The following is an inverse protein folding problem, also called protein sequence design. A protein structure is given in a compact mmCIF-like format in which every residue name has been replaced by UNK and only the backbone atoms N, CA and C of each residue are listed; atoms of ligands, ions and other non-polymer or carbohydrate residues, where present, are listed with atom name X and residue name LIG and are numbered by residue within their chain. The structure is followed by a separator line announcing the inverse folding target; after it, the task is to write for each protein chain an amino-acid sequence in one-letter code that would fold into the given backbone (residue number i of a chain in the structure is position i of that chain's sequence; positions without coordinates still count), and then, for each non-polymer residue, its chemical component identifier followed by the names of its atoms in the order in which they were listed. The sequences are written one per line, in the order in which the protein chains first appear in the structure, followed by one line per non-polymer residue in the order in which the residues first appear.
data_IF_883564537347
#
_entry.id   IF_883564537347
#
_cell.length_a   1.000
_cell.length_b   1.000
_cell.length_c   1.000
_cell.angle_alpha   90.00
_cell.angle_beta   90.00
_cell.angle_gamma   90.00
#
_symmetry.space_group_name_H-M   'P 1'
#
loop_
_entity.id
_entity.type
_entity.pdbx_description
1 polymer ?
#
# COMPACT_ATOMS: atom_id res chain seq x y z
N UNK A 1 -18.53 2.58 0.59
CA UNK A 1 -17.09 3.02 1.02
C UNK A 1 -16.56 3.90 1.16
N UNK A 2 -15.95 5.04 1.89
CA UNK A 2 -15.59 5.80 1.75
C UNK A 2 -13.72 6.11 1.70
N UNK A 3 -13.51 7.46 1.55
CA UNK A 3 -12.04 7.02 1.30
C UNK A 3 -11.34 6.59 2.82
N UNK A 4 -11.60 7.11 3.88
CA UNK A 4 -11.28 6.55 5.01
C UNK A 4 -10.38 5.28 4.62
N UNK A 5 -11.53 4.30 4.48
CA UNK A 5 -11.70 3.15 4.42
C UNK A 5 -10.24 2.22 3.50
N UNK A 6 -10.14 2.74 1.90
CA UNK A 6 -9.33 3.07 1.58
C UNK A 6 -7.77 3.41 1.90
N UNK A 7 -7.87 4.39 2.93
CA UNK A 7 -6.82 4.70 3.17
C UNK A 7 -6.25 3.84 4.54
N UNK A 8 -7.26 2.95 4.85
CA UNK A 8 -7.11 1.88 5.91
C UNK A 8 -6.63 0.86 5.62
N UNK A 9 -6.40 0.24 4.47
CA UNK A 9 -6.91 -0.69 4.03
C UNK A 9 -5.15 -0.33 3.33
N UNK A 10 -4.99 0.66 2.65
CA UNK A 10 -3.53 0.92 1.81
C UNK A 10 -2.18 0.77 3.13
N UNK A 11 -2.54 1.29 4.59
CA UNK A 11 -2.05 1.23 5.50
C UNK A 11 -1.56 0.08 6.23
N UNK A 12 -2.36 -0.42 5.97
CA UNK A 12 -2.45 -2.26 6.44
C UNK A 12 -1.37 -2.63 5.58
N UNK A 13 -1.91 -2.88 4.56
CA UNK A 13 -1.08 -3.46 3.67
C UNK A 13 0.46 -3.12 3.50
N UNK A 14 0.69 -1.97 3.57
CA UNK A 14 2.28 -0.97 3.66
C UNK A 14 2.79 -1.41 4.47
N UNK A 15 2.35 -1.72 6.08
CA UNK A 15 2.88 -2.16 7.31
C UNK A 15 3.05 -4.16 7.05
N UNK A 16 2.28 -4.36 6.49
CA UNK A 16 2.89 -5.67 6.54
C UNK A 16 3.87 -5.75 5.69
N UNK A 17 3.99 -5.26 4.17
CA UNK A 17 5.00 -5.07 3.36
C UNK A 17 6.27 -4.90 4.18
N UNK A 18 6.25 -3.66 4.96
CA UNK A 18 6.85 -2.57 5.61
C UNK A 18 7.96 -4.09 6.86
N UNK A 19 6.83 -4.94 7.19
CA UNK A 19 7.37 -5.88 8.18
C UNK A 19 8.31 -7.09 7.79
N UNK A 20 7.92 -7.25 6.49
CA UNK A 20 7.95 -8.30 5.65
C UNK A 20 9.78 -7.66 5.22
N UNK A 21 9.86 -6.45 4.51
CA UNK A 21 11.01 -5.70 4.55
C UNK A 21 12.34 -5.80 5.61
N UNK A 22 11.34 -5.84 7.08
CA UNK A 22 12.52 -5.93 8.06
C UNK A 22 12.83 -7.11 8.65
N UNK A 23 11.85 -8.16 8.80
CA UNK A 23 12.22 -9.65 8.79
C UNK A 23 12.98 -10.80 8.30
N UNK A 24 13.16 -10.12 6.91
CA UNK A 24 13.72 -11.13 5.75
C UNK A 24 14.79 -10.94 5.63
N UNK A 25 15.59 -11.93 5.81
CA UNK A 25 17.20 -11.72 5.94
C UNK A 25 17.80 -11.94 4.23
N UNK A 26 17.11 -12.44 2.85
CA UNK A 26 17.05 -13.04 1.66
C UNK A 26 16.77 -11.41 0.99
N UNK A 27 17.87 -11.55 0.06
CA UNK A 27 16.94 -10.07 -1.12
C UNK A 27 15.73 -10.38 -1.59
N UNK A 28 15.62 -11.88 -2.19
CA UNK A 28 13.93 -11.95 -2.78
C UNK A 28 13.39 -11.94 -1.10
N UNK A 29 12.82 -11.76 -0.63
CA UNK A 29 11.85 -11.64 0.42
C UNK A 29 12.02 -10.30 0.68
N UNK A 30 13.40 -9.64 0.85
CA UNK A 30 12.85 -8.41 1.30
C UNK A 30 11.93 -7.24 -0.34
N UNK A 31 12.53 -7.84 -1.76
CA UNK A 31 12.23 -7.53 -2.69
C UNK A 31 10.55 -7.90 -3.00
N UNK A 32 10.29 -8.72 -2.18
CA UNK A 32 8.83 -9.03 -2.49
C UNK A 32 7.68 -8.19 -1.11
N UNK A 33 8.74 -8.07 -0.06
CA UNK A 33 8.51 -6.80 0.95
C UNK A 33 7.97 -5.60 0.40
N UNK A 34 9.12 -5.13 -0.48
CA UNK A 34 8.97 -4.19 -1.77
C UNK A 34 8.08 -3.82 -2.31
N UNK A 35 7.62 -4.79 -3.19
CA UNK A 35 6.97 -5.08 -4.08
C UNK A 35 5.09 -4.94 -3.39
N UNK A 36 5.22 -5.42 -2.65
CA UNK A 36 3.98 -5.37 -1.39
C UNK A 36 3.54 -3.78 -0.74
N UNK A 37 4.67 -3.03 -0.31
CA UNK A 37 4.46 -1.51 -0.20
C UNK A 37 3.92 -0.64 -1.52
N UNK A 38 4.60 -1.06 -2.23
CA UNK A 38 4.77 -0.25 -3.87
C UNK A 38 3.31 -0.82 -3.84
N UNK A 39 3.02 -2.10 -3.75
CA UNK A 39 0.95 -1.81 -4.06
C UNK A 39 0.39 -1.35 -3.46
N UNK A 40 0.51 -1.33 -2.07
CA UNK A 40 -0.20 -0.09 -1.36
C UNK A 40 -0.21 1.41 -1.65
N UNK A 41 0.91 1.33 -2.25
CA UNK A 41 1.36 3.03 -2.64
C UNK A 41 0.26 3.20 -3.81
N UNK A 42 0.08 2.41 -4.66
CA UNK A 42 -0.54 2.14 -5.83
C UNK A 42 -2.51 2.43 -5.44
N UNK A 43 -2.40 1.36 -4.48
CA UNK A 43 -3.95 1.38 -4.07
C UNK A 43 -4.41 2.93 -3.79
N UNK A 44 -3.50 3.75 -2.59
CA UNK A 44 -3.24 4.98 -2.25
C UNK A 44 -3.68 5.99 -3.24
N UNK A 45 -2.96 6.11 -4.34
CA UNK A 45 -2.83 7.08 -5.54
C UNK A 45 -4.33 6.95 -6.32
N UNK A 46 -4.40 5.54 -6.20
CA UNK A 46 -6.07 5.25 -7.31
C UNK A 46 -7.21 5.62 -6.18
N UNK A 47 -7.52 5.66 -5.03
CA UNK A 47 -8.10 6.08 -3.77
C UNK A 47 -7.89 7.60 -4.13
N UNK A 48 -6.90 8.29 -4.31
CA UNK A 48 -6.62 9.96 -4.42
C UNK A 48 -7.22 10.26 -5.70
N UNK A 49 -7.16 9.30 -7.15
CA UNK A 49 -7.62 10.02 -8.13
C UNK A 49 -9.20 9.91 -8.22
N UNK A 50 -9.89 8.54 -7.80
CA UNK A 50 -11.28 8.02 -7.58
C UNK A 50 -12.24 9.26 -6.91
N UNK A 51 -11.89 9.61 -5.47
CA UNK A 51 -12.27 10.43 -4.65
C UNK A 51 -11.93 11.93 -5.04
N UNK A 52 -10.83 12.73 -5.49
CA UNK A 52 -10.40 14.05 -5.65
C UNK A 52 -11.19 14.17 -7.49
N UNK A 53 -11.21 12.94 -8.51
CA UNK A 53 -11.64 12.91 -9.54
C UNK A 53 -13.31 13.16 -9.97
N UNK A 54 -14.09 12.56 -9.11
CA UNK A 54 -15.53 12.75 -8.77
C UNK A 54 -15.63 13.85 -7.76
N UNK A 55 -15.22 14.64 -7.72
CA UNK A 55 -15.21 16.42 -7.37
C UNK A 55 -15.04 17.33 -8.14
N UNK A 56 -15.14 17.08 -9.48
CA UNK A 56 -14.73 17.36 -11.08
C UNK A 56 -15.60 17.92 -11.47
#
# INVERSE_FOLDING_TARGET
MGLQAWLTLAALVFAIGLFGVLTRRNAVGILLGIELMLNAVNINLVAFARFNGDLA
#
